data_IF_032206088632
#
_entry.id   IF_032206088632
#
_cell.length_a   1.000
_cell.length_b   1.000
_cell.length_c   1.000
_cell.angle_alpha   90.00
_cell.angle_beta   90.00
_cell.angle_gamma   90.00
#
_symmetry.space_group_name_H-M   'P 1'
#
loop_
_entity.id
_entity.type
_entity.pdbx_description
1 polymer ?
#
# COMPACT_ATOMS: atom_id res chain seq x y z
N UNK A 1 -16.51 -14.65 -20.65
CA UNK A 1 -15.83 -15.10 -19.36
C UNK A 1 -14.69 -14.18 -18.90
N UNK A 2 -15.04 -13.52 -18.01
CA UNK A 2 -13.46 -13.07 -16.86
C UNK A 2 -12.99 -14.29 -16.13
N UNK A 3 -11.81 -14.16 -16.72
CA UNK A 3 -10.72 -14.98 -16.03
C UNK A 3 -10.81 -14.56 -14.57
N UNK A 4 -10.73 -15.59 -13.52
CA UNK A 4 -10.58 -14.99 -12.28
C UNK A 4 -8.89 -14.63 -12.30
N UNK A 5 -8.89 -13.20 -11.73
CA UNK A 5 -7.67 -12.74 -11.56
C UNK A 5 -7.36 -13.53 -10.26
N UNK A 6 -6.11 -14.40 -10.23
CA UNK A 6 -5.38 -14.90 -8.69
C UNK A 6 -4.98 -13.49 -7.72
N UNK A 7 -6.09 -13.21 -6.95
CA UNK A 7 -5.88 -11.89 -6.21
C UNK A 7 -4.67 -12.40 -5.13
N UNK A 8 -3.88 -11.04 -4.86
CA UNK A 8 -2.62 -11.30 -4.08
C UNK A 8 -3.45 -11.39 -2.36
N UNK A 9 -2.72 -12.76 -1.83
CA UNK A 9 -3.21 -12.30 -0.68
C UNK A 9 -2.71 -11.67 0.59
N UNK A 10 -3.83 -11.54 1.42
CA UNK A 10 -3.46 -10.26 2.22
C UNK A 10 -3.22 -11.16 3.65
N UNK A 11 -2.18 -10.70 4.17
CA UNK A 11 -1.84 -10.47 5.38
C UNK A 11 -2.77 -10.50 6.08
N UNK A 12 -3.66 -11.31 7.51
CA UNK A 12 -3.79 -10.68 8.07
C UNK A 12 -3.29 -9.42 9.19
N UNK A 13 -2.64 -9.41 9.31
CA UNK A 13 -1.67 -8.13 9.94
C UNK A 13 -1.94 -6.84 9.33
N UNK A 14 -2.16 -6.97 7.99
CA UNK A 14 -2.03 -5.81 7.49
C UNK A 14 -3.32 -4.84 7.57
N UNK A 15 -4.59 -5.56 7.85
CA UNK A 15 -5.64 -5.15 8.35
C UNK A 15 -5.81 -4.81 9.81
N UNK A 16 -5.04 -5.62 10.74
CA UNK A 16 -5.26 -5.37 12.11
C UNK A 16 -4.58 -3.74 12.17
N UNK A 17 -3.08 -3.67 11.40
CA UNK A 17 -2.20 -2.60 11.69
C UNK A 17 -3.36 -1.15 10.99
N UNK A 18 -4.03 -1.41 9.82
CA UNK A 18 -4.55 -0.39 9.55
C UNK A 18 -5.56 0.03 10.66
N UNK A 19 -6.04 -1.34 11.37
CA UNK A 19 -7.80 -0.72 12.12
C UNK A 19 -6.89 0.05 13.25
N UNK A 20 -5.43 -0.71 13.87
CA UNK A 20 -4.55 0.03 15.18
C UNK A 20 -4.34 1.18 14.82
N UNK A 21 -4.18 2.01 13.31
CA UNK A 21 -4.04 3.07 13.12
C UNK A 21 -4.91 3.91 12.74
N UNK A 22 -6.18 3.42 12.32
CA UNK A 22 -7.46 4.18 12.29
C UNK A 22 -7.66 4.26 14.00
N UNK A 23 -7.68 3.38 14.87
CA UNK A 23 -8.02 3.75 16.19
C UNK A 23 -7.27 4.80 16.97
N UNK A 24 -5.65 4.33 16.75
CA UNK A 24 -5.22 5.15 17.80
C UNK A 24 -4.28 6.00 16.63
N UNK A 25 -4.53 7.54 17.13
CA UNK A 25 -3.89 8.55 16.67
C UNK A 25 -2.30 9.12 16.45
N UNK A 26 -1.72 7.88 16.94
CA UNK A 26 -0.16 7.57 17.61
C UNK A 26 0.25 6.90 16.24
N UNK A 27 0.25 6.65 15.44
CA UNK A 27 0.60 6.13 14.04
C UNK A 27 0.87 6.96 12.79
N UNK A 28 1.47 7.78 12.27
CA UNK A 28 1.54 8.76 11.52
C UNK A 28 1.66 8.43 10.21
N UNK A 29 2.26 7.38 9.61
CA UNK A 29 1.86 6.78 8.09
C UNK A 29 1.74 5.39 8.12
N UNK A 30 1.43 4.83 7.61
CA UNK A 30 1.54 3.02 7.10
C UNK A 30 1.97 2.92 5.62
N UNK A 31 2.46 2.31 5.88
CA UNK A 31 3.56 2.11 4.12
C UNK A 31 2.72 0.30 3.67
N UNK A 32 1.71 -0.09 3.17
CA UNK A 32 1.41 -1.32 2.49
C UNK A 32 2.56 -1.20 1.12
N UNK A 33 3.28 -1.99 1.20
CA UNK A 33 3.55 -2.58 0.07
C UNK A 33 3.27 -3.84 -0.79
N UNK A 34 3.21 -4.07 -1.88
CA UNK A 34 2.44 -5.28 -1.69
C UNK A 34 3.46 -5.90 -3.20
N UNK A 35 4.28 -7.10 -2.32
CA UNK A 35 4.88 -7.94 -3.07
C UNK A 35 4.86 -8.71 -4.03
N UNK A 36 5.54 -8.57 -5.09
CA UNK A 36 5.18 -9.70 -6.18
C UNK A 36 5.64 -11.21 -6.53
N UNK A 37 6.98 -11.01 -5.83
CA UNK A 37 7.68 -12.57 -5.29
C UNK A 37 6.87 -13.15 -4.88
N UNK A 38 6.47 -12.94 -3.69
CA UNK A 38 5.27 -13.55 -2.65
C UNK A 38 3.75 -13.61 -2.95
N UNK A 39 3.48 -12.92 -3.58
CA UNK A 39 1.98 -12.69 -4.06
C UNK A 39 1.28 -11.92 -2.59
N UNK A 40 1.58 -11.19 -1.77
CA UNK A 40 1.19 -10.85 -0.50
C UNK A 40 1.68 -9.27 -0.73
N UNK A 41 0.53 -8.53 0.02
CA UNK A 41 0.34 -7.24 1.00
C UNK A 41 0.66 -7.61 2.31
N UNK A 42 2.26 -6.75 2.38
CA UNK A 42 2.58 -6.25 3.91
C UNK A 42 3.17 -5.18 4.18
N UNK A 43 2.90 -5.02 5.31
CA UNK A 43 3.11 -3.83 6.17
C UNK A 43 5.15 -3.25 6.17
N UNK A 44 5.17 -2.25 5.12
CA UNK A 44 6.92 -1.84 5.20
C UNK A 44 7.11 -1.25 6.18
N UNK A 45 6.79 -0.20 6.35
CA UNK A 45 7.04 1.18 7.16
C UNK A 45 5.76 1.41 7.99
N UNK A 46 6.50 1.77 9.49
CA UNK A 46 5.56 2.59 9.99
C UNK A 46 6.35 3.63 11.09
N UNK A 47 5.62 4.86 11.05
CA UNK A 47 6.43 5.98 11.69
C UNK A 47 5.48 6.53 12.63
N UNK A 48 6.49 6.58 13.39
CA UNK A 48 6.02 7.39 15.01
C UNK A 48 6.43 8.68 14.86
N UNK A 49 5.75 9.83 15.34
CA UNK A 49 6.15 10.70 15.95
C UNK A 49 6.33 12.17 14.87
N UNK A 50 5.43 11.78 13.71
CA UNK A 50 5.53 12.78 12.57
C UNK A 50 4.17 13.68 12.51
N UNK A 51 4.23 15.11 13.06
CA UNK A 51 2.89 16.06 13.41
C UNK A 51 1.75 15.88 12.91
N UNK A 52 1.86 15.30 11.47
CA UNK A 52 0.17 15.14 10.40
C UNK A 52 0.40 13.77 10.03
N UNK A 53 -0.66 13.07 11.01
CA UNK A 53 -1.08 11.87 11.00
C UNK A 53 -1.96 11.77 9.40
N UNK A 54 -1.32 10.82 8.46
CA UNK A 54 -2.36 10.67 7.36
C UNK A 54 -2.01 8.96 7.06
N UNK A 55 -2.82 8.26 6.69
CA UNK A 55 -3.09 6.82 6.02
C UNK A 55 -2.53 7.19 4.45
N UNK A 56 -1.24 6.62 4.20
CA UNK A 56 -0.62 6.20 2.90
C UNK A 56 -0.78 4.74 2.55
N UNK A 57 -0.86 4.48 1.16
CA UNK A 57 -0.91 3.06 0.60
C UNK A 57 -0.36 3.46 -0.80
N UNK A 58 0.83 2.52 -0.67
CA UNK A 58 1.68 2.78 -1.23
C UNK A 58 1.92 1.28 -2.38
N UNK A 59 1.22 1.64 -3.74
CA UNK A 59 0.91 0.66 -4.85
C UNK A 59 2.88 0.60 -5.54
N UNK A 60 4.10 0.01 -4.94
CA UNK A 60 5.06 -0.60 -5.47
C UNK A 60 4.79 -1.89 -6.97
N UNK A 61 4.80 -1.26 -8.14
CA UNK A 61 5.33 -1.59 -9.42
C UNK A 61 6.07 -1.42 -10.08
N UNK A 62 7.41 -2.23 -9.91
CA UNK A 62 8.40 -1.69 -10.86
C UNK A 62 7.89 -1.87 -12.70
N UNK A 63 8.96 -0.65 -13.08
CA UNK A 63 8.50 -0.77 -15.05
C UNK A 63 9.20 -2.18 -15.39
N UNK A 64 10.05 -3.03 -15.07
CA UNK A 64 10.62 -4.06 -15.03
C UNK A 64 9.55 -6.01 -14.97
N UNK A 65 8.48 -5.03 -13.99
CA UNK A 65 7.80 -6.21 -13.88
C UNK A 65 7.09 -7.14 -15.30
N UNK A 66 6.72 -8.08 -15.26
CA UNK A 66 5.44 -8.70 -16.76
C UNK A 66 4.55 -8.12 -16.37
N UNK A 67 3.52 -7.68 -17.67
CA UNK A 67 2.57 -7.01 -18.11
C UNK A 67 1.38 -8.01 -17.32
N UNK A 68 1.39 -9.12 -16.94
CA UNK A 68 0.54 -10.02 -16.44
C UNK A 68 0.96 -10.12 -14.83
N UNK A 69 1.79 -9.93 -14.36
CA UNK A 69 2.04 -9.37 -13.11
C UNK A 69 1.29 -7.93 -12.85
N UNK A 70 1.54 -6.77 -13.56
CA UNK A 70 1.30 -5.40 -13.39
C UNK A 70 -0.48 -5.74 -13.56
N UNK A 71 -1.08 -6.46 -14.07
CA UNK A 71 -2.19 -6.70 -14.16
C UNK A 71 -2.92 -7.20 -13.21
N UNK A 72 -2.40 -8.45 -12.33
CA UNK A 72 -2.82 -9.26 -11.30
C UNK A 72 -2.89 -8.11 -9.77
N UNK A 73 -1.34 -7.39 -10.10
CA UNK A 73 -1.03 -6.27 -9.56
C UNK A 73 -2.30 -5.51 -8.92
N UNK A 74 -2.93 -4.56 -9.98
CA UNK A 74 -4.04 -3.53 -10.10
C UNK A 74 -5.09 -3.54 -10.14
N UNK A 75 -5.41 -5.20 -10.27
CA UNK A 75 -7.19 -6.03 -10.05
C UNK A 75 -6.84 -6.03 -8.38
N UNK A 76 -5.87 -6.38 -7.51
CA UNK A 76 -5.98 -6.68 -5.95
C UNK A 76 -5.58 -5.27 -5.42
N UNK A 77 -5.14 -4.09 -5.82
CA UNK A 77 -5.40 -3.51 -4.99
C UNK A 77 -6.43 -2.48 -5.25
N UNK A 78 -7.49 -2.61 -6.30
CA UNK A 78 -8.59 -2.28 -6.45
C UNK A 78 -9.12 -2.63 -5.34
N UNK A 79 -9.13 -4.04 -5.08
CA UNK A 79 -9.71 -5.26 -4.17
C UNK A 79 -9.17 -4.57 -2.78
N UNK A 80 -8.04 -4.80 -2.33
CA UNK A 80 -7.38 -4.00 -1.39
C UNK A 80 -7.91 -2.86 -0.24
N UNK A 81 -7.62 -1.87 -1.62
CA UNK A 81 -8.03 -0.59 -1.39
C UNK A 81 -10.00 -0.25 -0.76
N UNK A 82 -10.84 -1.31 -0.89
CA UNK A 82 -12.00 -0.96 -0.92
C UNK A 82 -11.93 -1.72 1.02
N UNK A 83 -11.16 -2.84 1.07
CA UNK A 83 -11.03 -3.13 2.55
C UNK A 83 -10.58 -2.04 3.30
N UNK A 84 -9.75 -1.24 2.92
CA UNK A 84 -8.83 -0.36 3.38
C UNK A 84 -9.46 1.18 3.28
N UNK A 85 -10.60 1.02 4.21
CA UNK A 85 -11.73 2.44 4.28
C UNK A 85 -11.31 3.50 5.01
N UNK A 86 -10.53 4.54 4.45
CA UNK A 86 -9.75 5.55 5.15
C UNK A 86 -8.43 5.98 5.14
N UNK A 87 -8.08 5.81 3.89
CA UNK A 87 -7.19 6.00 2.72
C UNK A 87 -6.66 7.42 2.50
N UNK A 88 -6.08 7.88 2.80
CA UNK A 88 -6.02 9.57 2.67
C UNK A 88 -5.23 9.64 1.55
N UNK A 89 -4.12 9.35 1.43
CA UNK A 89 -3.06 9.52 0.07
C UNK A 89 -2.73 8.39 -0.62
N UNK A 90 -3.18 7.83 -1.68
CA UNK A 90 -2.78 6.75 -2.72
C UNK A 90 -1.14 7.07 -3.33
N UNK A 91 -0.23 6.65 -3.31
CA UNK A 91 0.67 6.52 -3.99
C UNK A 91 1.40 4.95 -5.35
N UNK A 92 1.45 5.36 -5.92
CA UNK A 92 2.13 4.35 -6.67
C UNK A 92 3.43 4.97 -7.18
N UNK A 93 4.10 3.91 -7.08
CA UNK A 93 5.58 3.90 -6.94
C UNK A 93 5.89 2.89 -8.30
N UNK A 94 6.98 3.24 -9.65
CA UNK A 94 7.74 1.99 -10.58
C UNK A 94 9.05 2.48 -10.09
N UNK A 95 9.37 2.86 -9.33
CA UNK A 95 11.13 3.76 -9.17
C UNK A 95 11.27 3.60 -7.94
N UNK A 96 12.23 3.01 -7.56
CA UNK A 96 12.57 3.01 -6.12
C UNK A 96 12.66 4.58 -5.28
N UNK A 97 13.09 5.65 -6.39
CA UNK A 97 13.24 6.80 -6.15
C UNK A 97 11.97 7.74 -5.92
N UNK A 98 10.96 7.18 -6.59
CA UNK A 98 9.32 7.31 -5.89
C UNK A 98 8.95 7.23 -4.72
N UNK A 99 9.82 6.33 -3.42
CA UNK A 99 9.73 5.74 -2.66
C UNK A 99 10.46 7.08 -1.45
N UNK A 100 11.27 7.66 -1.98
CA UNK A 100 11.59 8.95 -1.01
C UNK A 100 10.77 9.83 -0.12
N UNK A 101 11.49 9.51 1.19
CA UNK A 101 10.89 10.44 2.08
C UNK A 101 10.29 11.57 1.90
N UNK A 102 10.86 12.59 0.72
CA UNK A 102 10.50 13.74 0.58
C UNK A 102 8.99 13.67 -0.36
N UNK A 103 9.11 12.66 -1.15
CA UNK A 103 7.55 12.87 -1.55
C UNK A 103 6.35 12.69 -0.89
N UNK A 104 6.68 11.64 0.39
CA UNK A 104 5.63 11.76 1.14
C UNK A 104 5.11 12.78 2.33
N UNK A 105 6.38 13.79 2.23
CA UNK A 105 6.36 15.03 3.19
C UNK A 105 5.74 15.62 1.74
N UNK A 106 6.07 16.13 0.69
CA UNK A 106 5.33 16.60 -0.34
C UNK A 106 3.73 16.57 -0.28
N UNK A 107 3.42 14.90 -0.22
CA UNK A 107 2.19 14.61 -0.15
C UNK A 107 1.19 14.66 1.72
N UNK A 108 1.84 14.98 2.21
CA UNK A 108 1.67 15.08 3.07
C UNK A 108 0.87 16.19 3.99
N UNK A 109 1.35 17.27 3.06
CA UNK A 109 1.34 18.81 3.64
C UNK A 109 -0.49 18.98 3.47
#
# INVERSE_FOLDING_TARGET
MANAASGMAVHDECKLKFLELKAKRIHRFIVFKIEEKQKQVIVEKLAENVPKSRIFFIAWSPDTSRIRSKMIYASSKDRFKRELDGIQVELQATDPTEMGLDVFKSRAN
#
